data_IF_790432551879
#
_entry.id   IF_790432551879
#
_cell.length_a   1.000
_cell.length_b   1.000
_cell.length_c   1.000
_cell.angle_alpha   90.00
_cell.angle_beta   90.00
_cell.angle_gamma   90.00
#
_symmetry.space_group_name_H-M   'P 1'
#
loop_
_entity.id
_entity.type
_entity.pdbx_description
1 polymer ?
#
# COMPACT_ATOMS: atom_id res chain seq x y z
N UNK A 1 -10.93 -34.84 8.72
CA UNK A 1 -11.20 -33.93 7.56
C UNK A 1 -11.29 -32.41 8.16
N UNK A 2 -11.48 -32.25 9.64
CA UNK A 2 -11.54 -30.26 10.18
C UNK A 2 -10.02 -29.95 10.29
N UNK A 3 -9.61 -31.37 11.02
CA UNK A 3 -7.83 -30.79 11.35
C UNK A 3 -7.17 -29.55 10.46
N UNK A 4 -7.16 -30.44 9.28
CA UNK A 4 -5.91 -29.68 7.90
C UNK A 4 -7.10 -28.15 7.76
N UNK A 5 -7.97 -28.45 7.80
CA UNK A 5 -8.85 -27.07 7.08
C UNK A 5 -8.51 -26.33 8.47
N UNK A 6 -8.72 -26.45 9.39
CA UNK A 6 -8.78 -25.29 10.77
C UNK A 6 -7.22 -24.41 10.80
N UNK A 7 -6.26 -25.89 10.61
CA UNK A 7 -5.19 -25.54 10.58
C UNK A 7 -4.57 -24.36 9.11
N UNK A 8 -4.92 -24.99 8.04
CA UNK A 8 -4.90 -23.84 6.86
C UNK A 8 -5.83 -22.91 6.56
N UNK A 9 -6.52 -22.46 8.06
CA UNK A 9 -7.36 -21.24 7.58
C UNK A 9 -6.58 -20.48 8.75
N UNK A 10 -5.84 -20.75 9.54
CA UNK A 10 -5.41 -20.40 10.91
C UNK A 10 -4.07 -19.68 10.21
N UNK A 11 -3.43 -20.47 9.02
CA UNK A 11 -2.14 -20.04 8.48
C UNK A 11 -2.67 -19.11 7.71
N UNK A 12 -3.62 -18.87 6.83
CA UNK A 12 -4.15 -18.12 6.19
C UNK A 12 -3.99 -16.89 6.52
N UNK A 13 -5.04 -16.69 7.66
CA UNK A 13 -5.11 -15.08 8.61
C UNK A 13 -3.80 -14.96 9.13
N UNK A 14 -2.81 -15.87 9.88
CA UNK A 14 -1.67 -15.32 10.48
C UNK A 14 -1.03 -14.59 9.19
N UNK A 15 -1.13 -15.26 7.88
CA UNK A 15 -0.35 -14.78 6.63
C UNK A 15 -0.84 -13.55 6.61
N UNK A 16 -2.06 -13.39 5.93
CA UNK A 16 -2.98 -11.97 5.82
C UNK A 16 -2.42 -10.74 6.86
N UNK A 17 -2.52 -11.26 8.12
CA UNK A 17 -1.93 -10.12 9.23
C UNK A 17 -0.05 -9.75 8.65
N UNK A 18 0.82 -10.48 8.57
CA UNK A 18 1.95 -10.51 8.71
C UNK A 18 2.11 -9.66 6.94
N UNK A 19 1.30 -10.43 5.68
CA UNK A 19 1.66 -9.81 3.87
C UNK A 19 0.75 -8.39 4.35
N UNK A 20 -0.28 -7.81 5.23
CA UNK A 20 -0.45 -6.34 5.30
C UNK A 20 0.54 -5.71 5.90
N UNK A 21 1.25 -5.80 6.98
CA UNK A 21 2.05 -5.21 7.44
C UNK A 21 3.39 -5.25 6.12
N UNK A 22 4.07 -6.35 5.61
CA UNK A 22 4.88 -6.35 4.48
C UNK A 22 4.24 -5.10 3.46
N UNK A 23 3.26 -5.45 3.25
CA UNK A 23 2.39 -4.27 2.33
C UNK A 23 2.36 -2.66 2.37
N UNK A 24 2.47 -2.64 3.80
CA UNK A 24 2.52 -1.23 4.23
C UNK A 24 4.30 -0.77 4.29
N UNK A 25 5.14 -1.53 5.05
CA UNK A 25 6.61 -1.35 4.44
C UNK A 25 7.09 -1.34 3.22
N UNK A 26 6.40 -1.81 2.42
CA UNK A 26 7.06 -1.77 1.09
C UNK A 26 6.84 -0.49 0.32
N UNK A 27 5.51 0.24 0.19
CA UNK A 27 5.46 1.60 0.52
C UNK A 27 6.10 2.26 0.72
N UNK A 28 6.14 2.32 2.38
CA UNK A 28 7.13 3.18 2.99
C UNK A 28 8.82 3.41 3.10
N UNK A 29 9.28 2.03 1.97
CA UNK A 29 10.89 1.50 1.78
C UNK A 29 10.71 2.74 0.91
N UNK A 30 9.70 2.45 -0.01
CA UNK A 30 10.60 3.31 -1.61
C UNK A 30 9.95 5.10 -1.19
N UNK A 31 9.40 4.90 0.01
CA UNK A 31 9.26 6.88 0.21
C UNK A 31 10.33 7.00 1.16
N UNK A 32 10.91 6.26 2.07
CA UNK A 32 11.88 6.51 2.61
C UNK A 32 13.17 6.30 1.43
N UNK A 33 13.23 5.61 0.72
CA UNK A 33 14.55 6.14 0.16
C UNK A 33 14.16 6.92 -0.93
N UNK A 34 13.42 7.60 -1.17
CA UNK A 34 12.62 8.98 -2.18
C UNK A 34 12.53 10.44 -1.10
N UNK A 35 13.22 10.10 0.33
CA UNK A 35 13.31 11.06 1.38
C UNK A 35 11.66 11.72 1.22
N UNK A 36 11.19 11.29 1.33
CA UNK A 36 9.88 11.92 1.04
C UNK A 36 8.83 11.74 2.56
N UNK A 37 8.42 12.61 3.19
CA UNK A 37 8.00 12.56 4.63
C UNK A 37 6.61 11.92 4.52
N UNK A 38 6.23 11.06 5.38
CA UNK A 38 4.95 10.58 5.42
C UNK A 38 4.66 9.77 6.81
N UNK A 39 3.22 9.97 7.39
CA UNK A 39 2.82 9.05 8.30
C UNK A 39 2.10 8.08 7.95
N UNK A 40 2.56 6.87 9.15
CA UNK A 40 1.46 5.40 9.24
C UNK A 40 0.67 5.86 10.23
N UNK A 41 -0.57 5.67 9.39
CA UNK A 41 -1.89 5.50 10.60
C UNK A 41 -2.14 4.41 10.59
N UNK A 42 -2.45 3.60 11.49
CA UNK A 42 -2.89 1.96 12.17
C UNK A 42 -4.31 2.51 12.90
N UNK A 43 -4.90 1.80 11.84
CA UNK A 43 -6.33 1.90 12.16
C UNK A 43 -7.26 3.02 11.48
N UNK A 44 -7.47 3.78 10.37
CA UNK A 44 -7.91 4.66 10.40
C UNK A 44 -9.16 4.98 10.57
N UNK A 45 -9.79 5.85 10.90
CA UNK A 45 -11.11 6.25 10.97
C UNK A 45 -12.36 5.09 11.72
N UNK A 46 -12.05 4.13 13.27
CA UNK A 46 -12.86 3.04 13.71
C UNK A 46 -12.76 3.39 15.13
N UNK A 47 -14.48 3.63 15.26
CA UNK A 47 -15.12 3.61 16.51
C UNK A 47 -16.18 2.51 17.01
N UNK A 48 -15.95 1.35 15.79
CA UNK A 48 -16.84 0.55 15.67
C UNK A 48 -15.92 -1.17 16.02
N UNK A 49 -15.81 -1.50 17.35
CA UNK A 49 -15.24 -2.69 17.64
C UNK A 49 -14.44 -3.68 17.08
N UNK A 50 -14.30 -5.06 17.58
CA UNK A 50 -13.55 -6.30 16.69
C UNK A 50 -14.22 -6.63 15.53
N UNK A 51 -15.18 -6.92 15.60
CA UNK A 51 -15.93 -6.93 14.09
C UNK A 51 -15.50 -5.79 13.02
N UNK A 52 -15.83 -4.88 13.37
CA UNK A 52 -15.14 -3.86 12.14
C UNK A 52 -13.85 -3.90 11.80
N UNK A 53 -12.94 -4.29 13.05
CA UNK A 53 -11.71 -4.49 13.07
C UNK A 53 -11.40 -5.59 11.49
N UNK A 54 -11.93 -6.25 11.64
CA UNK A 54 -12.07 -7.36 11.14
C UNK A 54 -12.30 -7.31 9.67
N UNK A 55 -13.59 -6.63 9.39
CA UNK A 55 -13.72 -6.26 8.26
C UNK A 55 -13.85 -5.07 7.32
N UNK A 56 -13.08 -4.81 7.49
CA UNK A 56 -12.75 -3.02 7.02
C UNK A 56 -11.27 -2.99 6.87
N UNK A 57 -11.55 -2.37 5.45
CA UNK A 57 -10.13 -2.00 5.24
C UNK A 57 -9.93 -0.69 4.92
N UNK A 58 -8.43 0.80 5.19
CA UNK A 58 -7.56 -0.01 5.88
C UNK A 58 -7.12 -0.34 7.03
N UNK A 59 -6.54 -1.39 7.37
CA UNK A 59 -5.88 -2.15 8.92
C UNK A 59 -4.52 -0.74 9.16
N UNK A 60 -4.32 -0.38 7.77
CA UNK A 60 -2.75 0.54 7.65
C UNK A 60 -2.81 1.51 7.14
N UNK A 61 -2.25 2.61 6.95
CA UNK A 61 -2.41 3.21 5.86
C UNK A 61 -0.97 4.16 5.97
N UNK A 62 -0.25 4.29 4.89
CA UNK A 62 1.12 5.40 4.42
C UNK A 62 0.23 6.33 3.67
N UNK A 63 0.49 7.69 4.26
CA UNK A 63 -0.05 8.90 3.83
C UNK A 63 1.40 9.13 3.82
N UNK A 64 1.30 9.79 2.61
CA UNK A 64 2.40 10.73 1.96
C UNK A 64 2.22 12.29 1.64
N UNK A 65 3.27 12.76 2.00
CA UNK A 65 3.06 14.41 2.65
C UNK A 65 4.22 14.81 1.62
N UNK A 66 3.68 14.66 0.01
CA UNK A 66 4.73 15.11 -0.81
C UNK A 66 4.87 17.25 -0.51
N UNK A 67 6.07 17.33 -0.74
CA UNK A 67 6.21 19.15 -0.58
C UNK A 67 6.44 19.99 -1.93
N UNK A 68 5.95 19.30 -2.82
CA UNK A 68 5.80 19.22 -4.52
C UNK A 68 6.94 19.75 -4.83
N UNK A 69 8.33 18.89 -4.18
CA UNK A 69 9.27 18.91 -4.94
C UNK A 69 9.68 17.60 -5.46
N UNK A 70 8.51 16.45 -5.21
CA UNK A 70 9.03 15.27 -5.82
C UNK A 70 8.07 15.08 -7.31
N UNK A 71 8.85 13.89 -7.53
CA UNK A 71 8.71 13.47 -8.94
C UNK A 71 7.46 12.90 -8.87
N UNK A 72 6.54 12.60 -9.43
CA UNK A 72 4.98 11.75 -9.66
C UNK A 72 5.67 10.66 -9.83
N UNK A 73 6.56 10.45 -10.57
CA UNK A 73 7.06 8.93 -10.89
C UNK A 73 7.75 8.13 -9.28
N UNK A 74 8.35 8.66 -8.57
CA UNK A 74 8.08 8.38 -6.89
C UNK A 74 7.07 8.34 -6.61
N UNK A 75 6.29 8.48 -6.37
CA UNK A 75 4.25 8.29 -5.89
C UNK A 75 3.92 7.00 -6.96
N UNK A 76 3.99 7.36 -8.11
CA UNK A 76 3.69 5.69 -8.82
C UNK A 76 4.29 4.65 -8.36
N UNK A 77 5.84 4.55 -8.48
CA UNK A 77 6.68 3.61 -7.69
C UNK A 77 6.05 3.12 -6.34
N UNK A 78 5.93 3.96 -5.38
CA UNK A 78 5.90 4.05 -4.06
C UNK A 78 4.65 3.37 -4.37
N UNK A 79 3.81 3.92 -4.87
CA UNK A 79 1.95 3.02 -5.38
C UNK A 79 2.09 1.93 -5.48
N UNK A 80 2.82 1.36 -6.26
CA UNK A 80 3.12 0.03 -7.13
C UNK A 80 4.01 -1.02 -6.09
N UNK A 81 4.80 -0.63 -5.16
CA UNK A 81 5.74 -1.30 -4.19
C UNK A 81 4.96 -2.64 -3.79
N UNK A 82 3.93 -2.75 -3.47
CA UNK A 82 3.33 -3.87 -2.83
C UNK A 82 3.27 -4.83 -4.06
N UNK A 83 3.81 -4.97 -5.22
CA UNK A 83 3.90 -5.78 -6.44
C UNK A 83 4.75 -6.77 -6.43
N UNK A 84 6.30 -5.89 -5.46
CA UNK A 84 7.29 -6.58 -5.52
C UNK A 84 6.98 -8.01 -4.07
N UNK A 85 6.30 -8.12 -3.66
CA UNK A 85 5.85 -9.08 -2.48
C UNK A 85 5.21 -10.61 -3.35
N UNK A 86 4.78 -10.17 -4.25
CA UNK A 86 4.93 -11.59 -5.63
C UNK A 86 6.04 -12.42 -5.56
N UNK A 87 7.35 -11.72 -5.54
CA UNK A 87 8.37 -12.18 -5.98
C UNK A 87 8.75 -13.42 -6.06
N UNK A 88 9.00 -13.60 -4.43
CA UNK A 88 8.96 -14.68 -3.56
C UNK A 88 7.66 -15.88 -3.72
N UNK A 89 7.14 -15.66 -4.18
CA UNK A 89 5.86 -16.49 -4.04
C UNK A 89 5.92 -17.27 -5.89
N UNK A 90 5.97 -16.20 -7.01
CA UNK A 90 6.47 -16.53 -7.88
C UNK A 90 7.70 -17.40 -8.10
N UNK A 91 8.88 -16.64 -7.99
CA UNK A 91 10.26 -17.34 -7.77
C UNK A 91 10.64 -18.53 -7.51
N UNK A 92 9.30 -19.22 -6.22
CA UNK A 92 9.56 -20.53 -5.66
C UNK A 92 8.92 -21.49 -6.63
N UNK A 93 7.68 -20.50 -6.77
CA UNK A 93 6.61 -21.52 -7.29
C UNK A 93 7.37 -21.66 -8.97
N UNK A 94 8.19 -20.94 -9.65
CA UNK A 94 9.01 -21.57 -11.22
C UNK A 94 10.05 -22.35 -10.67
N UNK A 95 10.70 -22.01 -9.60
CA UNK A 95 12.03 -23.10 -9.01
C UNK A 95 11.70 -24.64 -8.97
N UNK A 96 10.17 -24.72 -8.88
CA UNK A 96 9.45 -26.40 -8.80
C UNK A 96 9.78 -26.67 -7.47
N UNK A 97 10.29 -25.42 -6.69
CA UNK A 97 10.71 -26.43 -5.01
C UNK A 97 9.40 -26.50 -4.12
N UNK A 98 8.47 -25.72 -4.43
CA UNK A 98 7.19 -25.75 -3.69
C UNK A 98 6.18 -27.05 -3.99
N UNK A 99 5.64 -27.83 -3.45
CA UNK A 99 4.94 -28.51 -3.50
C UNK A 99 3.53 -27.95 -3.31
N UNK A 100 3.10 -27.68 -4.32
CA UNK A 100 1.73 -27.13 -4.73
C UNK A 100 0.98 -28.18 -4.04
N UNK A 101 0.52 -29.05 -3.91
CA UNK A 101 -0.43 -30.25 -3.38
C UNK A 101 -1.03 -30.03 -1.65
N UNK A 102 0.29 -29.28 -1.20
CA UNK A 102 -0.01 -28.91 0.11
C UNK A 102 -0.97 -28.07 0.43
N UNK A 103 -2.42 -28.10 1.25
CA UNK A 103 -2.98 -27.34 1.24
C UNK A 103 -2.33 -25.96 2.48
N UNK A 104 -1.71 -26.44 3.26
CA UNK A 104 -1.29 -25.82 3.93
C UNK A 104 -0.41 -24.01 3.47
N UNK A 105 -0.05 -24.77 2.13
CA UNK A 105 1.50 -23.84 1.29
C UNK A 105 0.36 -23.21 0.33
N UNK A 106 -0.60 -23.67 -0.20
CA UNK A 106 -1.72 -23.07 -0.91
C UNK A 106 -2.57 -22.06 -0.02
N UNK A 107 -2.67 -21.98 1.26
CA UNK A 107 -3.53 -20.90 2.45
C UNK A 107 -2.18 -20.03 2.34
N UNK A 108 -1.21 -19.89 2.60
CA UNK A 108 0.07 -19.07 2.76
C UNK A 108 0.00 -18.79 1.38
N UNK A 109 0.44 -19.27 0.45
CA UNK A 109 0.56 -18.64 -0.98
C UNK A 109 -0.71 -17.85 -1.35
N UNK A 110 -2.21 -18.12 -1.57
CA UNK A 110 -3.18 -17.22 -1.22
C UNK A 110 -3.31 -16.28 -0.42
N UNK A 111 -3.16 -16.31 0.61
CA UNK A 111 -2.94 -15.37 1.71
C UNK A 111 -1.59 -14.03 1.59
N UNK A 112 -0.54 -14.65 1.32
CA UNK A 112 0.63 -13.52 1.02
C UNK A 112 0.49 -12.87 -0.26
N UNK A 113 0.33 -13.65 -1.51
CA UNK A 113 0.01 -13.03 -2.43
C UNK A 113 -1.46 -11.85 -2.86
N UNK A 114 -2.95 -12.19 -1.73
CA UNK A 114 -4.14 -11.57 -1.95
C UNK A 114 -3.23 -10.02 -1.31
N UNK A 115 -2.13 -9.93 -0.50
CA UNK A 115 -1.55 -8.63 0.47
C UNK A 115 -0.99 -7.88 -0.85
N UNK A 116 -0.11 -8.62 -1.80
CA UNK A 116 0.52 -8.22 -2.74
C UNK A 116 -0.14 -7.15 -4.05
N UNK A 117 -1.43 -7.47 -3.63
CA UNK A 117 -2.28 -6.24 -5.18
C UNK A 117 -2.55 -5.46 -4.29
N UNK A 118 -2.27 -4.08 -4.83
CA UNK A 118 -2.40 -2.87 -4.80
C UNK A 118 -3.67 -2.44 -4.56
N UNK A 119 -4.40 -1.63 -3.61
CA UNK A 119 -5.64 -0.77 -3.44
C UNK A 119 -6.05 -0.23 -4.46
N UNK A 120 -7.27 -0.20 -4.81
CA UNK A 120 -7.82 1.05 -5.66
C UNK A 120 -7.14 2.21 -5.36
N UNK A 121 -6.92 2.65 -4.26
CA UNK A 121 -6.08 3.81 -4.17
C UNK A 121 -5.03 4.30 -4.89
N UNK A 122 -4.03 3.27 -4.28
CA UNK A 122 -3.00 3.11 -4.79
C UNK A 122 -3.05 2.85 -6.22
N UNK A 123 -4.12 2.33 -7.13
CA UNK A 123 -3.71 2.35 -8.43
C UNK A 123 -4.50 3.37 -8.93
N UNK A 124 -5.00 4.56 -8.15
CA UNK A 124 -5.65 5.76 -8.34
C UNK A 124 -4.55 6.47 -8.39
N UNK A 125 -3.46 6.65 -7.21
CA UNK A 125 -2.05 7.49 -7.23
C UNK A 125 -1.18 6.78 -8.39
N UNK A 126 -1.17 5.14 -8.57
CA UNK A 126 -0.10 5.05 -9.74
C UNK A 126 -0.53 5.85 -10.95
N UNK A 127 -2.13 5.83 -11.11
CA UNK A 127 -2.28 6.68 -12.75
C UNK A 127 -2.38 7.97 -13.01
N UNK A 128 -2.68 8.72 -11.26
CA UNK A 128 -3.22 9.93 -10.92
C UNK A 128 -2.26 10.95 -10.10
N UNK A 129 -0.76 10.59 -9.99
CA UNK A 129 0.09 10.84 -9.34
C UNK A 129 0.37 12.59 -9.31
N UNK A 130 0.30 12.78 -10.78
CA UNK A 130 0.52 14.27 -11.20
C UNK A 130 -0.69 15.04 -10.85
N UNK A 131 -1.82 14.62 -10.51
CA UNK A 131 -3.27 15.29 -10.41
C UNK A 131 -3.03 15.32 -8.95
N UNK A 132 -2.67 14.82 -8.17
CA UNK A 132 -2.37 14.62 -6.68
C UNK A 132 -0.88 15.57 -6.10
N UNK A 133 -0.19 15.84 -6.82
CA UNK A 133 1.27 17.28 -6.93
C UNK A 133 -0.06 18.36 -6.97
N UNK A 134 -0.33 18.43 -8.24
CA UNK A 134 -0.80 20.08 -8.68
C UNK A 134 -1.90 20.06 -7.16
N UNK A 135 -2.68 19.50 -6.77
CA UNK A 135 -3.35 20.01 -5.38
C UNK A 135 -2.66 20.68 -4.61
N UNK A 136 -2.04 20.37 -3.73
CA UNK A 136 -0.38 20.78 -3.31
C UNK A 136 -0.71 22.31 -3.38
N UNK A 137 -1.71 23.13 -3.12
CA UNK A 137 -1.51 24.81 -3.08
C UNK A 137 0.49 25.27 -2.71
N UNK A 138 0.55 25.75 -4.13
CA UNK A 138 2.43 26.41 -3.51
C UNK A 138 1.91 27.72 -2.27
N UNK A 139 2.22 27.25 -1.76
CA UNK A 139 2.07 28.86 -0.40
C UNK A 139 3.30 29.83 -1.16
N UNK A 140 2.95 30.49 -2.21
CA UNK A 140 3.49 31.19 -3.50
C UNK A 140 2.33 32.18 -3.80
N UNK A 141 1.46 32.44 -2.99
CA UNK A 141 0.72 33.66 -3.72
C UNK A 141 1.60 35.00 -3.43
N UNK A 142 2.13 34.94 -5.04
CA UNK A 142 2.68 36.10 -5.55
C UNK A 142 1.45 36.51 -6.08
N UNK A 143 0.76 37.32 -4.80
CA UNK A 143 -0.14 38.95 -5.16
C UNK A 143 0.43 39.91 -5.92
N UNK A 144 0.71 39.61 -7.25
CA UNK A 144 0.85 40.20 -8.04
C UNK A 144 -0.34 41.13 -8.32
N UNK A 145 -0.13 42.18 -7.48
CA UNK A 145 -1.02 43.53 -7.39
C UNK A 145 -1.22 44.15 -8.88
N UNK A 146 -2.17 44.21 -9.65
CA UNK A 146 -2.06 44.74 -10.90
C UNK A 146 -2.17 46.59 -10.54
N UNK A 147 -0.60 46.92 -10.96
CA UNK A 147 -0.76 47.89 -10.53
C UNK A 147 -1.45 49.09 -11.75
N UNK A 148 -2.73 49.32 -11.32
CA UNK A 148 -3.21 49.92 -12.66
C UNK A 148 -2.81 51.88 -12.42
N UNK A 149 -2.23 51.58 -13.87
CA UNK A 149 -1.52 53.11 -14.27
C UNK A 149 -3.09 53.55 -15.15
N UNK A 150 -3.76 54.29 -14.34
CA UNK A 150 -4.44 55.42 -14.76
C UNK A 150 -3.62 57.01 -14.56
N UNK A 151 -3.69 57.70 -15.27
CA UNK A 151 -2.68 59.50 -15.55
C UNK A 151 -1.68 59.00 -15.39
#
# INVERSE_FOLDING_TARGET
MSGTVVVAGCLLVVTVVVGLVAHECAHAVVLTLARVEYTVTYAPGRSDGIVGLVTSCPWAAVHPHPTGHESATVLRVAALAPLALAVPIFGLGFSGLLPVESPLLTAIGIGWLACAIPSPQDFSVAFYAHRALEAVPTDGSDTVTPVSRAD
#
